data_IF_781755567758
#
_entry.id   IF_781755567758
#
_cell.length_a   1.000
_cell.length_b   1.000
_cell.length_c   1.000
_cell.angle_alpha   90.00
_cell.angle_beta   90.00
_cell.angle_gamma   90.00
#
_symmetry.space_group_name_H-M   'P 1'
#
loop_
_entity.id
_entity.type
_entity.pdbx_description
1 polymer ?
#
# COMPACT_ATOMS: atom_id res chain seq x y z
N UNK A 1 21.42 -16.79 -4.27
CA UNK A 1 20.16 -17.49 -4.24
C UNK A 1 18.82 -16.19 -3.37
N UNK A 2 17.96 -15.57 -4.04
CA UNK A 2 17.00 -14.88 -2.89
C UNK A 2 16.35 -15.69 -2.38
N UNK A 3 16.55 -15.77 -0.91
CA UNK A 3 15.60 -16.20 -0.39
C UNK A 3 14.23 -15.78 -0.08
N UNK A 4 13.52 -17.03 -0.61
CA UNK A 4 11.59 -16.96 -0.95
C UNK A 4 11.58 -16.42 0.46
N UNK A 5 11.38 -15.00 0.76
CA UNK A 5 10.85 -14.21 1.63
C UNK A 5 9.22 -14.85 1.24
N UNK A 6 8.97 -15.85 2.47
CA UNK A 6 7.82 -16.21 2.96
C UNK A 6 6.81 -15.02 3.13
N UNK A 7 5.62 -15.44 2.02
CA UNK A 7 4.99 -14.06 1.86
C UNK A 7 4.01 -14.25 3.48
N UNK A 8 3.69 -12.63 3.66
CA UNK A 8 3.29 -12.42 4.98
C UNK A 8 2.05 -11.64 4.77
N UNK A 9 1.44 -11.30 5.92
CA UNK A 9 0.19 -10.93 5.60
C UNK A 9 0.41 -9.72 6.34
N UNK A 10 -0.14 -8.48 5.86
CA UNK A 10 -0.46 -7.18 6.48
C UNK A 10 -2.30 -6.93 6.45
N UNK A 11 -2.77 -6.75 7.70
CA UNK A 11 -4.06 -6.20 7.80
C UNK A 11 -3.60 -4.55 7.92
N UNK A 12 -4.37 -4.23 7.08
CA UNK A 12 -5.22 -2.55 7.33
C UNK A 12 -5.89 -2.13 8.27
N UNK A 13 -5.66 -1.17 9.26
CA UNK A 13 -5.84 -0.67 10.22
C UNK A 13 -6.26 0.37 10.63
N UNK A 14 -8.02 0.86 10.99
CA UNK A 14 -7.92 2.51 11.16
C UNK A 14 -7.54 2.69 11.80
N UNK A 15 -8.03 4.61 12.20
CA UNK A 15 -7.57 4.88 13.10
C UNK A 15 -7.88 4.03 14.44
N UNK A 16 -8.91 3.75 14.41
CA UNK A 16 -10.08 3.24 15.40
C UNK A 16 -9.74 1.78 16.42
N UNK A 17 -8.80 1.26 15.18
CA UNK A 17 -8.32 -0.38 15.17
C UNK A 17 -8.94 -1.21 14.78
N UNK A 18 -9.91 -0.88 13.84
CA UNK A 18 -10.64 -2.12 12.94
C UNK A 18 -9.70 -2.38 12.02
N UNK A 19 -9.60 -3.64 11.51
CA UNK A 19 -8.83 -4.20 10.25
C UNK A 19 -10.27 -4.25 8.77
N UNK A 20 -9.57 -3.87 8.37
CA UNK A 20 -11.15 -3.02 6.52
C UNK A 20 -10.27 -4.42 5.70
N UNK A 21 -8.99 -4.82 5.38
CA UNK A 21 -8.28 -5.05 4.43
C UNK A 21 -6.92 -6.12 4.45
N UNK A 22 -6.73 -7.08 3.90
CA UNK A 22 -5.53 -7.69 3.99
C UNK A 22 -4.76 -8.08 2.88
N UNK A 23 -3.36 -7.37 2.84
CA UNK A 23 -2.38 -7.14 1.64
C UNK A 23 -0.97 -8.13 1.93
N UNK A 24 -1.13 -9.38 1.24
CA UNK A 24 0.25 -10.05 1.05
C UNK A 24 1.16 -9.69 0.26
N UNK A 25 2.21 -9.73 0.80
CA UNK A 25 3.10 -9.03 0.47
C UNK A 25 4.99 -9.90 0.81
N UNK A 26 6.09 -9.32 -0.05
CA UNK A 26 7.09 -10.04 0.72
C UNK A 26 7.61 -8.86 1.59
N UNK A 27 7.19 -7.82 1.73
CA UNK A 27 7.80 -6.92 2.66
C UNK A 27 6.66 -5.56 3.00
N UNK A 28 6.57 -5.49 3.66
CA UNK A 28 5.50 -4.04 4.74
C UNK A 28 5.37 -2.88 3.08
N UNK A 29 6.61 -2.47 2.79
CA UNK A 29 5.75 -1.29 2.04
C UNK A 29 5.49 -1.92 0.69
N UNK A 30 5.45 -3.55 0.08
CA UNK A 30 5.09 -3.68 -0.92
C UNK A 30 3.34 -3.76 -0.65
N UNK A 31 2.86 -4.44 0.59
CA UNK A 31 1.69 -4.36 0.79
C UNK A 31 0.88 -3.21 0.97
N UNK A 32 2.07 -1.56 1.68
CA UNK A 32 1.55 -0.42 1.40
C UNK A 32 1.03 -0.08 -0.10
N UNK A 33 2.24 -0.22 -1.03
CA UNK A 33 1.89 0.30 -2.17
C UNK A 33 0.30 -0.77 -2.47
N UNK A 34 0.51 -1.85 -2.21
CA UNK A 34 -1.12 -2.45 -2.83
C UNK A 34 -2.38 -1.69 -2.02
N UNK A 35 -1.84 -1.29 -0.68
CA UNK A 35 -3.11 -0.25 -0.02
C UNK A 35 -3.28 0.94 -0.58
N UNK A 36 -2.16 1.93 -1.14
CA UNK A 36 -1.87 3.21 -2.01
C UNK A 36 -2.92 2.83 -3.07
N UNK A 37 -2.63 1.96 -4.16
CA UNK A 37 -3.11 1.45 -5.05
C UNK A 37 -5.02 1.65 -5.10
N UNK A 38 -5.54 1.52 -3.79
CA UNK A 38 -6.66 1.11 -3.55
C UNK A 38 -7.68 2.66 -3.28
N UNK A 39 -6.49 3.77 -3.33
CA UNK A 39 -7.26 5.04 -3.06
C UNK A 39 -7.69 5.82 -3.74
N UNK A 40 -8.54 6.75 -3.25
CA UNK A 40 -9.01 7.38 -4.92
C UNK A 40 -7.68 8.24 -5.33
N UNK A 41 -7.44 7.95 -6.38
CA UNK A 41 -6.14 8.74 -7.37
C UNK A 41 -6.76 10.39 -7.91
N UNK A 42 -5.40 10.67 -7.64
CA UNK A 42 -5.77 12.13 -8.26
C UNK A 42 -4.90 12.08 -9.57
N UNK A 43 -5.55 13.27 -10.27
CA UNK A 43 -5.24 13.40 -11.46
C UNK A 43 -3.52 13.24 -12.14
N UNK A 44 -2.66 13.72 -10.91
CA UNK A 44 -1.25 13.79 -11.07
C UNK A 44 -0.98 13.57 -9.79
N UNK A 45 0.45 13.37 -9.90
CA UNK A 45 1.28 12.74 -8.46
C UNK A 45 1.67 14.19 -7.64
N UNK A 46 1.68 15.19 -8.49
CA UNK A 46 1.57 16.31 -7.66
C UNK A 46 0.70 17.19 -6.68
N UNK A 47 -0.60 16.66 -7.52
CA UNK A 47 -2.39 16.92 -7.32
C UNK A 47 -2.64 15.92 -6.07
N UNK A 48 -1.66 14.83 -5.31
CA UNK A 48 -2.11 14.15 -4.60
C UNK A 48 -1.73 14.50 -3.37
N UNK A 49 -3.19 13.97 -2.39
CA UNK A 49 -2.93 14.50 -0.76
C UNK A 49 -2.89 12.51 -0.53
N UNK A 50 -1.74 12.93 0.14
CA UNK A 50 -0.99 11.37 1.06
C UNK A 50 -2.36 10.89 2.30
N UNK A 51 -2.90 10.03 1.98
CA UNK A 51 -3.56 9.19 3.48
C UNK A 51 -2.59 8.49 4.27
N UNK A 52 -2.85 8.41 5.54
CA UNK A 52 -2.04 7.41 6.39
C UNK A 52 -2.19 6.23 6.02
N UNK A 53 -1.82 4.91 5.68
CA UNK A 53 -1.85 3.77 5.93
C UNK A 53 -1.52 3.66 7.00
N UNK A 54 -1.82 1.96 7.94
CA UNK A 54 -1.46 1.73 8.73
C UNK A 54 -1.84 0.19 8.92
N UNK A 55 -0.82 -0.40 8.89
CA UNK A 55 -0.27 -2.19 8.66
C UNK A 55 0.18 -2.94 9.58
N UNK A 56 -0.48 -3.60 10.01
CA UNK A 56 -0.16 -4.34 10.92
C UNK A 56 0.12 -6.15 10.46
N UNK A 57 1.39 -6.21 10.84
CA UNK A 57 1.97 -7.41 10.14
C UNK A 57 0.96 -8.82 10.89
N UNK A 58 0.27 -9.65 10.48
CA UNK A 58 -0.04 -10.38 11.00
C UNK A 58 0.87 -11.48 11.37
N UNK A 59 0.29 -11.97 12.73
CA UNK A 59 1.43 -13.38 14.19
C UNK A 59 2.49 -12.52 14.40
N UNK A 60 2.43 -10.87 14.69
CA UNK A 60 3.23 -9.75 15.56
C UNK A 60 2.07 -8.59 15.75
N UNK A 61 2.88 -8.15 16.30
CA UNK A 61 2.48 -6.69 17.36
C UNK A 61 2.65 -5.46 16.62
N UNK A 62 3.45 -5.77 15.22
CA UNK A 62 3.68 -4.11 14.58
C UNK A 62 3.02 -3.73 13.70
N UNK A 63 3.39 -2.48 13.84
CA UNK A 63 2.12 -1.65 13.01
C UNK A 63 3.18 -0.65 12.43
N UNK A 64 2.95 -1.50 10.85
CA UNK A 64 4.03 0.15 10.04
C UNK A 64 3.04 1.33 9.33
N UNK A 65 3.60 2.55 9.96
CA UNK A 65 2.31 3.45 9.18
C UNK A 65 3.33 4.02 8.29
N UNK A 66 2.60 4.08 7.22
CA UNK A 66 3.21 5.04 5.73
C UNK A 66 2.43 6.08 5.34
N UNK A 67 2.83 7.16 4.94
CA UNK A 67 1.57 7.84 3.81
C UNK A 67 1.77 7.40 2.50
N UNK A 68 0.45 7.46 2.33
CA UNK A 68 0.57 6.49 0.75
C UNK A 68 -0.65 7.49 -0.13
N UNK A 69 -0.38 7.51 -1.55
CA UNK A 69 -0.86 8.53 -2.04
C UNK A 69 -1.36 7.35 -3.63
N UNK A 70 -2.18 7.86 -4.35
CA UNK A 70 -2.31 7.48 -6.25
C UNK A 70 -2.62 8.09 -6.94
N UNK A 71 -2.09 8.11 -7.79
CA UNK A 71 -2.71 9.35 -9.21
C UNK A 71 -3.04 8.44 -10.44
N UNK A 72 -3.30 9.19 -11.21
CA UNK A 72 -3.72 8.23 -13.23
C UNK A 72 -2.44 8.64 -13.83
N UNK A 73 -2.16 7.81 -14.56
CA UNK A 73 -1.27 8.41 -15.66
C UNK A 73 -1.54 7.47 -17.17
N UNK A 74 -1.12 8.28 -17.70
CA UNK A 74 -1.74 7.78 -19.22
C UNK A 74 -0.54 6.73 -19.45
N UNK A 75 -1.22 5.15 -20.12
CA UNK A 75 -0.28 4.30 -20.36
C UNK A 75 0.75 4.68 -21.63
N UNK A 76 1.52 3.94 -21.66
CA UNK A 76 2.54 4.40 -22.92
C UNK A 76 1.87 3.83 -24.05
N UNK A 77 2.49 4.33 -25.21
CA UNK A 77 2.02 4.17 -26.73
C UNK A 77 2.40 2.91 -27.12
N UNK A 78 3.48 1.99 -26.74
CA UNK A 78 3.65 0.70 -26.84
C UNK A 78 2.84 -0.59 -26.52
N UNK A 79 1.93 -0.07 -25.48
CA UNK A 79 0.77 -0.73 -24.74
C UNK A 79 0.62 -1.75 -25.16
N UNK A 80 -0.02 -3.02 -24.50
CA UNK A 80 -0.55 -4.13 -24.96
C UNK A 80 -2.16 -3.94 -25.12
N UNK A 81 -2.75 -4.56 -25.90
CA UNK A 81 -4.74 -4.09 -26.05
C UNK A 81 -5.27 -4.69 -24.73
N UNK A 82 -5.09 -5.27 -24.07
CA UNK A 82 -5.14 -5.51 -22.74
C UNK A 82 -5.26 -4.62 -21.67
N UNK A 83 -4.32 -3.91 -21.83
CA UNK A 83 -4.37 -2.73 -20.93
C UNK A 83 -4.70 -1.72 -21.44
N UNK A 84 -5.47 -0.78 -20.22
CA UNK A 84 -6.44 0.39 -20.66
C UNK A 84 -5.65 1.70 -20.99
N UNK A 85 -6.32 2.45 -21.60
CA UNK A 85 -6.03 4.20 -21.10
C UNK A 85 -4.86 4.59 -20.10
N UNK A 86 -5.44 4.65 -19.36
CA UNK A 86 -4.94 4.97 -18.05
C UNK A 86 -5.05 3.56 -17.12
N UNK A 87 -3.52 4.25 -15.97
CA UNK A 87 -3.09 3.40 -15.16
C UNK A 87 -3.11 4.22 -14.20
N UNK A 88 -4.12 3.54 -13.00
CA UNK A 88 -3.14 4.00 -11.55
C UNK A 88 -1.82 3.78 -11.09
N UNK A 89 -1.16 4.41 -10.75
CA UNK A 89 -0.11 4.68 -9.76
C UNK A 89 -0.29 4.95 -8.51
N UNK A 90 0.62 4.33 -7.91
CA UNK A 90 0.62 5.27 -6.25
C UNK A 90 2.32 4.24 -5.73
N UNK A 91 2.62 5.23 -4.99
CA UNK A 91 3.94 5.50 -3.81
C UNK A 91 3.39 5.81 -2.74
N UNK A 92 4.73 5.53 -2.07
CA UNK A 92 4.46 5.31 -0.54
C UNK A 92 5.44 5.84 0.37
N UNK A 93 5.42 6.99 1.39
CA UNK A 93 6.08 7.13 2.42
C UNK A 93 6.50 6.72 3.54
N UNK A 94 7.64 6.56 4.36
CA UNK A 94 7.21 5.52 5.60
C UNK A 94 7.69 6.41 6.48
N UNK A 95 6.64 6.53 7.40
CA UNK A 95 6.53 7.59 9.00
C UNK A 95 7.05 6.82 9.73
N UNK A 96 7.18 5.54 10.06
CA UNK A 96 6.95 4.78 11.33
C UNK A 96 6.90 3.46 11.71
N UNK A 97 6.79 2.71 12.55
CA UNK A 97 6.26 1.67 12.97
C UNK A 97 6.30 1.64 14.42
N UNK A 98 4.73 1.13 14.93
CA UNK A 98 4.41 1.06 16.41
C UNK A 98 4.56 -0.16 16.79
N UNK A 99 4.14 -0.60 18.28
CA UNK A 99 4.14 -1.80 18.70
C UNK A 99 2.90 -1.49 19.44
N UNK A 100 1.65 -2.86 19.56
CA UNK A 100 0.42 -2.98 20.04
C UNK A 100 1.14 -3.77 21.37
N UNK A 101 0.53 -3.30 22.09
CA UNK A 101 0.78 -4.00 23.90
C UNK A 101 -0.18 -5.51 24.04
N UNK A 102 -1.36 -5.43 23.12
CA UNK A 102 -2.12 -6.57 23.29
C UNK A 102 -2.78 -6.51 21.71
N UNK A 103 -3.09 -7.91 21.26
CA UNK A 103 -3.66 -7.57 19.85
C UNK A 103 -5.23 -7.79 20.12
#
# INVERSE_FOLDING_TARGET
>A
MAREKEKRNFALRTQDGDETSVFSGGTPRQAALKAARRLEPAESENDTDPEEIRLREKGTHKVHIYEGWAWEEEAPDDKPNWMPGDITKGNVSKEGVEHLDEI
#
